data_IF_093948351340
#
_entry.id   IF_093948351340
#
_cell.length_a   1.000
_cell.length_b   1.000
_cell.length_c   1.000
_cell.angle_alpha   90.00
_cell.angle_beta   90.00
_cell.angle_gamma   90.00
#
_symmetry.space_group_name_H-M   'P 1'
#
loop_
_entity.id
_entity.type
_entity.pdbx_description
1 polymer ?
#
# COMPACT_ATOMS: atom_id res chain seq x y z
N UNK A 1 -82.86 2.99 -66.40
CA UNK A 1 -83.53 3.88 -67.58
C UNK A 1 -82.66 4.79 -67.07
N UNK A 2 -82.20 5.94 -68.04
CA UNK A 2 -81.95 7.07 -67.88
C UNK A 2 -80.65 7.44 -67.67
N UNK A 3 -79.70 7.60 -68.66
CA UNK A 3 -78.21 8.61 -69.09
C UNK A 3 -79.20 10.10 -69.03
N UNK A 4 -78.56 10.94 -69.44
CA UNK A 4 -76.94 11.24 -69.39
C UNK A 4 -76.27 12.52 -68.34
N UNK A 5 -75.20 12.96 -68.66
CA UNK A 5 -75.03 14.00 -69.16
C UNK A 5 -73.02 14.25 -69.40
N UNK A 6 -72.40 14.92 -70.06
CA UNK A 6 -70.98 15.63 -70.50
C UNK A 6 -71.18 16.78 -70.96
N UNK A 7 -70.31 17.81 -71.19
CA UNK A 7 -68.45 17.85 -70.77
C UNK A 7 -67.72 19.24 -70.29
N UNK A 8 -66.95 19.27 -70.38
CA UNK A 8 -65.91 20.20 -71.29
C UNK A 8 -64.60 20.15 -70.45
N UNK A 9 -63.56 20.91 -71.40
CA UNK A 9 -62.03 20.86 -70.86
C UNK A 9 -60.81 22.03 -70.73
N UNK A 10 -59.61 21.76 -70.38
CA UNK A 10 -58.86 23.16 -70.12
C UNK A 10 -58.40 23.40 -68.46
N UNK A 11 -56.66 23.98 -68.52
CA UNK A 11 -55.70 23.55 -69.60
C UNK A 11 -54.57 23.17 -68.53
N UNK A 12 -53.12 23.20 -69.48
CA UNK A 12 -52.17 22.76 -68.38
C UNK A 12 -51.30 23.79 -67.60
N UNK A 13 -50.50 23.52 -66.77
CA UNK A 13 -49.39 23.55 -66.72
C UNK A 13 -48.19 22.59 -65.69
N UNK A 14 -47.42 22.70 -66.47
CA UNK A 14 -45.97 22.14 -65.47
C UNK A 14 -45.21 22.47 -64.55
N UNK A 15 -44.62 21.88 -63.28
CA UNK A 15 -43.16 21.92 -62.75
C UNK A 15 -42.86 20.89 -61.76
N UNK A 16 -41.52 20.61 -62.26
CA UNK A 16 -40.57 20.31 -60.87
C UNK A 16 -40.98 19.29 -59.54
N UNK A 17 -40.04 18.23 -59.38
CA UNK A 17 -38.92 17.65 -59.60
C UNK A 17 -38.79 16.94 -58.50
N UNK A 18 -38.02 15.78 -58.95
CA UNK A 18 -37.60 14.42 -58.02
C UNK A 18 -36.90 14.92 -56.74
N UNK A 19 -37.43 15.02 -55.66
CA UNK A 19 -36.75 15.23 -54.58
C UNK A 19 -37.39 14.27 -53.14
N UNK A 20 -37.73 13.39 -52.71
CA UNK A 20 -37.98 12.78 -51.64
C UNK A 20 -37.04 11.64 -51.57
N UNK A 21 -35.77 11.74 -50.96
CA UNK A 21 -34.74 10.50 -50.78
C UNK A 21 -34.72 10.26 -49.94
N UNK A 22 -34.76 8.87 -50.40
CA UNK A 22 -33.60 7.65 -49.10
C UNK A 22 -33.47 8.09 -47.57
N UNK A 23 -33.93 8.15 -47.01
CA UNK A 23 -33.94 8.49 -45.50
C UNK A 23 -34.29 8.04 -44.41
N UNK A 24 -33.63 6.45 -44.61
CA UNK A 24 -34.04 5.41 -43.52
C UNK A 24 -33.08 3.93 -43.91
N UNK A 25 -32.04 4.34 -43.77
CA UNK A 25 -30.96 3.21 -43.34
C UNK A 25 -29.60 3.43 -42.74
N UNK A 26 -29.06 5.00 -42.35
CA UNK A 26 -27.87 5.14 -42.53
C UNK A 26 -27.35 4.89 -40.33
N UNK A 27 -28.84 5.89 -40.35
CA UNK A 27 -28.80 6.16 -38.60
C UNK A 27 -28.85 4.92 -37.78
N UNK A 28 -29.20 3.21 -37.92
CA UNK A 28 -29.00 1.85 -37.42
C UNK A 28 -27.71 1.66 -36.89
N UNK A 29 -26.74 1.96 -38.04
CA UNK A 29 -25.11 1.06 -38.12
C UNK A 29 -24.50 1.98 -37.48
N UNK A 30 -24.73 3.34 -36.96
CA UNK A 30 -23.31 4.05 -36.30
C UNK A 30 -24.08 3.65 -34.78
N UNK A 31 -25.22 3.63 -34.53
CA UNK A 31 -25.30 3.12 -32.68
C UNK A 31 -25.12 1.94 -32.29
N UNK A 32 -24.73 0.78 -33.56
CA UNK A 32 -24.12 -0.65 -33.07
C UNK A 32 -22.89 -0.29 -32.67
N UNK A 33 -22.07 0.45 -33.50
CA UNK A 33 -20.77 0.54 -33.55
C UNK A 33 -19.90 1.96 -32.22
N UNK A 34 -21.16 2.21 -31.82
CA UNK A 34 -21.35 3.63 -30.87
C UNK A 34 -20.73 3.17 -29.44
N UNK A 35 -21.65 1.80 -29.43
CA UNK A 35 -21.70 0.94 -27.99
C UNK A 35 -20.22 0.27 -28.13
N UNK A 36 -20.27 -0.30 -29.00
CA UNK A 36 -19.12 -1.17 -28.70
C UNK A 36 -18.12 -1.02 -28.47
N UNK A 37 -17.36 0.66 -29.29
CA UNK A 37 -16.52 1.08 -28.74
C UNK A 37 -16.36 2.22 -27.43
N UNK A 38 -17.65 2.22 -26.71
CA UNK A 38 -17.54 3.14 -25.54
C UNK A 38 -17.10 2.12 -24.31
N UNK A 39 -17.91 0.50 -24.36
CA UNK A 39 -17.47 -0.79 -23.47
C UNK A 39 -16.00 -0.57 -23.32
N UNK A 40 -15.03 -0.73 -24.45
CA UNK A 40 -13.95 -0.63 -24.46
C UNK A 40 -12.68 0.11 -23.87
N UNK A 41 -13.81 1.78 -23.78
CA UNK A 41 -13.04 2.66 -23.19
C UNK A 41 -12.93 2.64 -21.81
N UNK A 42 -14.15 2.03 -21.46
CA UNK A 42 -14.29 1.87 -19.82
C UNK A 42 -13.15 0.54 -19.42
N UNK A 43 -12.77 -0.20 -19.75
CA UNK A 43 -12.40 -1.44 -19.26
C UNK A 43 -10.94 -1.00 -18.95
N UNK A 44 -10.88 0.31 -19.76
CA UNK A 44 -8.77 0.49 -19.46
C UNK A 44 -8.90 1.83 -18.23
N UNK A 45 -9.82 1.97 -17.69
CA UNK A 45 -10.19 2.96 -16.63
C UNK A 45 -9.98 2.51 -15.22
N UNK A 46 -9.92 1.01 -14.96
CA UNK A 46 -10.16 0.08 -13.56
C UNK A 46 -8.58 -0.22 -13.33
N UNK A 47 -7.30 0.33 -13.76
CA UNK A 47 -6.12 -0.09 -13.17
C UNK A 47 -5.80 1.09 -12.16
N UNK A 48 -7.01 1.79 -11.28
CA UNK A 48 -6.51 3.00 -9.97
C UNK A 48 -5.22 1.86 -9.30
N UNK A 49 -4.09 1.39 -9.04
CA UNK A 49 -3.51 0.94 -8.41
C UNK A 49 -3.60 2.19 -7.52
N UNK A 50 -4.20 1.30 -6.15
CA UNK A 50 -4.03 2.73 -4.57
C UNK A 50 -3.16 2.04 -4.24
N UNK A 51 -2.23 3.42 -4.47
CA UNK A 51 -0.65 3.08 -4.14
C UNK A 51 -0.69 3.70 -2.28
N UNK A 52 -0.12 2.75 -1.43
CA UNK A 52 -0.60 2.60 -0.58
C UNK A 52 0.75 3.36 0.30
N UNK A 53 0.47 4.63 1.03
CA UNK A 53 0.81 5.31 2.28
C UNK A 53 1.95 4.30 3.06
N UNK A 54 2.74 4.48 2.69
CA UNK A 54 3.94 3.67 3.59
C UNK A 54 4.19 4.50 5.34
N UNK A 55 4.42 3.46 5.94
CA UNK A 55 4.39 4.29 7.70
C UNK A 55 5.66 5.31 7.81
N UNK A 56 6.20 5.29 6.74
CA UNK A 56 7.62 6.01 6.91
C UNK A 56 7.25 7.21 5.65
N UNK A 57 6.63 7.31 5.12
CA UNK A 57 7.04 7.96 3.98
C UNK A 57 7.09 9.50 4.26
N UNK A 58 6.68 10.27 5.13
CA UNK A 58 6.77 11.48 6.28
C UNK A 58 8.74 11.38 6.61
N UNK A 59 9.24 10.72 6.79
CA UNK A 59 10.79 10.74 7.71
C UNK A 59 10.91 10.60 6.74
N UNK A 60 12.90 10.73 6.78
CA UNK A 60 14.49 10.77 6.16
C UNK A 60 14.75 9.45 6.44
N UNK A 61 15.12 8.70 5.20
CA UNK A 61 16.30 7.25 6.07
C UNK A 61 17.33 7.85 6.15
N UNK A 62 17.75 7.01 7.46
CA UNK A 62 19.24 7.60 7.82
C UNK A 62 19.95 6.40 7.42
N UNK A 63 19.66 4.83 7.69
CA UNK A 63 20.13 4.17 6.96
C UNK A 63 19.47 2.54 6.83
N UNK A 64 20.23 2.01 6.34
CA UNK A 64 19.87 0.34 5.99
C UNK A 64 20.99 -0.48 5.78
N UNK A 65 20.52 -1.83 6.31
CA UNK A 65 21.78 -2.63 6.34
C UNK A 65 20.91 -4.18 6.56
N UNK A 66 21.56 -5.19 6.71
CA UNK A 66 21.18 -6.54 6.56
C UNK A 66 21.55 -7.39 7.72
N UNK A 67 20.88 -8.46 8.48
CA UNK A 67 20.90 -9.07 9.26
C UNK A 67 20.84 -10.69 8.71
N UNK A 68 21.90 -11.08 9.35
CA UNK A 68 22.36 -12.14 8.52
C UNK A 68 22.98 -13.26 10.16
N UNK A 69 22.13 -14.74 10.07
CA UNK A 69 22.27 -15.82 10.82
C UNK A 69 23.05 -17.10 10.10
N UNK A 70 24.30 -17.33 10.41
CA UNK A 70 25.23 -18.39 9.66
C UNK A 70 25.39 -17.99 8.21
N UNK A 71 24.32 -18.40 7.32
CA UNK A 71 24.75 -18.51 5.94
C UNK A 71 23.62 -17.77 5.08
N UNK A 72 22.18 -17.57 6.04
CA UNK A 72 21.07 -16.52 5.99
C UNK A 72 20.66 -15.09 5.41
N UNK A 73 20.72 -14.62 4.84
CA UNK A 73 19.84 -13.47 5.45
C UNK A 73 19.10 -13.49 5.98
N UNK A 74 18.15 -13.56 7.12
CA UNK A 74 17.00 -13.30 8.10
C UNK A 74 15.98 -12.02 7.44
N UNK A 75 16.55 -10.70 7.58
CA UNK A 75 15.87 -9.56 6.84
C UNK A 75 16.87 -8.50 6.35
N UNK A 76 16.61 -7.64 6.02
CA UNK A 76 16.56 -6.25 5.74
C UNK A 76 15.77 -5.39 6.80
N UNK A 77 17.00 -4.13 7.24
CA UNK A 77 16.52 -3.30 7.96
C UNK A 77 16.50 -2.03 7.51
N UNK A 78 15.63 -0.78 7.63
CA UNK A 78 16.04 0.39 7.16
C UNK A 78 15.43 0.82 8.52
N UNK A 79 16.48 2.13 8.73
CA UNK A 79 16.12 3.33 9.91
C UNK A 79 15.76 4.67 9.52
N UNK A 80 14.81 5.21 10.17
CA UNK A 80 14.55 6.24 9.64
C UNK A 80 13.77 7.35 10.75
N UNK A 81 14.09 8.78 10.50
CA UNK A 81 14.32 9.98 11.52
C UNK A 81 13.67 10.99 10.91
N UNK A 82 13.03 11.86 11.82
CA UNK A 82 12.65 13.59 11.25
C UNK A 82 14.19 14.16 11.52
N UNK A 83 14.14 15.33 11.08
CA UNK A 83 15.65 15.76 11.57
C UNK A 83 16.22 16.12 12.49
N UNK A 84 14.67 16.47 13.52
CA UNK A 84 14.77 16.71 15.06
C UNK A 84 15.65 15.36 15.84
N UNK A 85 15.08 14.50 14.92
CA UNK A 85 15.10 12.48 15.57
C UNK A 85 14.18 12.84 16.70
N UNK A 86 12.66 13.74 17.02
CA UNK A 86 11.79 13.40 17.34
C UNK A 86 10.73 12.10 17.19
N UNK A 87 11.02 11.99 15.94
CA UNK A 87 10.09 10.77 15.71
C UNK A 87 11.05 9.94 14.99
N UNK A 88 10.90 8.59 15.10
CA UNK A 88 11.80 7.64 14.37
C UNK A 88 10.62 6.09 13.97
N UNK A 89 11.18 6.01 12.79
CA UNK A 89 10.59 4.15 12.74
C UNK A 89 12.32 3.29 12.50
N UNK A 90 11.56 2.04 12.16
CA UNK A 90 12.63 0.85 11.83
C UNK A 90 11.62 0.01 11.40
N UNK A 91 11.58 -0.19 9.79
CA UNK A 91 11.08 -1.23 8.97
C UNK A 91 12.38 -1.80 8.79
N UNK A 92 11.58 -3.25 9.24
CA UNK A 92 12.57 -4.83 9.06
C UNK A 92 11.57 -5.16 7.73
N UNK A 93 12.01 -5.72 6.67
CA UNK A 93 11.44 -6.57 5.65
C UNK A 93 12.37 -8.25 5.16
N UNK A 94 11.41 -9.05 5.64
CA UNK A 94 11.55 -10.42 6.08
C UNK A 94 12.13 -11.27 4.89
N UNK A 95 13.09 -11.89 4.65
CA UNK A 95 13.57 -12.72 3.62
C UNK A 95 12.55 -14.30 3.72
N UNK A 96 12.41 -14.50 5.12
CA UNK A 96 11.88 -16.21 5.02
C UNK A 96 10.53 -15.95 6.38
N UNK A 97 10.00 -16.93 6.12
CA UNK A 97 8.70 -17.38 7.10
C UNK A 97 9.32 -17.22 8.36
N UNK A 98 8.86 -16.75 9.50
CA UNK A 98 9.04 -16.93 10.29
C UNK A 98 7.80 -16.01 11.58
N UNK A 99 7.12 -18.05 12.70
CA UNK A 99 5.96 -17.80 13.38
C UNK A 99 6.40 -16.55 14.42
N UNK A 100 5.12 -15.75 14.33
CA UNK A 100 4.78 -14.88 15.12
C UNK A 100 5.29 -15.09 17.14
N UNK A 101 5.28 -16.62 17.07
CA UNK A 101 5.63 -16.95 19.33
C UNK A 101 7.22 -16.78 18.86
N UNK A 102 7.86 -17.06 17.80
CA UNK A 102 9.60 -16.87 17.61
C UNK A 102 9.88 -15.67 16.85
N UNK A 103 9.49 -14.67 16.73
CA UNK A 103 9.60 -13.32 16.69
C UNK A 103 9.47 -12.59 17.86
N UNK A 104 8.50 -12.90 18.84
CA UNK A 104 8.43 -12.12 19.69
C UNK A 104 9.09 -12.96 21.13
N UNK A 105 9.76 -14.05 20.93
CA UNK A 105 10.53 -14.87 21.73
C UNK A 105 12.56 -14.19 21.32
N UNK A 106 12.38 -14.00 20.25
CA UNK A 106 13.48 -13.45 19.65
C UNK A 106 13.67 -12.32 20.05
N UNK A 107 12.14 -11.16 20.06
CA UNK A 107 13.05 -10.29 20.74
C UNK A 107 12.73 -10.25 22.33
N UNK A 108 12.43 -11.30 22.91
CA UNK A 108 12.85 -11.28 24.36
C UNK A 108 14.06 -11.54 24.91
N UNK A 109 14.96 -12.48 24.02
CA UNK A 109 16.59 -12.87 24.26
C UNK A 109 17.08 -11.58 23.85
N UNK A 110 16.71 -10.62 22.94
CA UNK A 110 17.16 -9.60 22.63
C UNK A 110 16.89 -8.56 24.10
N UNK A 111 16.06 -8.51 24.64
CA UNK A 111 15.98 -7.19 25.56
C UNK A 111 16.60 -8.16 26.60
N UNK A 112 16.80 -9.26 26.64
CA UNK A 112 17.52 -10.21 28.15
C UNK A 112 19.01 -10.04 27.50
N UNK A 113 19.41 -10.04 26.27
CA UNK A 113 21.21 -9.71 26.39
C UNK A 113 21.36 -7.77 26.57
N UNK A 114 20.52 -7.18 26.30
CA UNK A 114 20.67 -5.82 26.31
C UNK A 114 20.34 -5.45 28.16
N UNK A 115 20.03 -6.28 29.17
CA UNK A 115 20.30 -6.08 30.17
C UNK A 115 18.85 -5.11 30.75
N UNK A 116 17.82 -5.79 30.27
CA UNK A 116 15.99 -5.01 30.77
C UNK A 116 15.98 -5.97 31.92
N UNK A 117 14.77 -5.22 32.74
CA UNK A 117 14.15 -6.38 33.78
C UNK A 117 13.24 -7.21 33.12
N UNK A 118 13.35 -8.78 33.94
CA UNK A 118 12.23 -9.26 33.89
C UNK A 118 10.81 -8.46 33.73
N UNK A 119 10.63 -7.63 34.67
CA UNK A 119 9.10 -6.80 34.75
C UNK A 119 9.17 -6.05 33.55
N UNK A 120 9.59 -5.48 33.08
CA UNK A 120 9.42 -4.78 31.66
C UNK A 120 9.81 -5.76 30.30
N UNK A 121 10.30 -6.58 30.10
CA UNK A 121 10.02 -7.40 29.45
C UNK A 121 8.82 -8.27 29.01
N UNK A 122 7.86 -9.16 30.42
CA UNK A 122 7.40 -9.45 30.39
C UNK A 122 5.37 -8.62 30.49
N UNK A 123 6.00 -7.05 30.65
CA UNK A 123 5.06 -6.06 30.30
C UNK A 123 4.78 -6.03 28.62
N UNK A 124 5.62 -5.80 28.09
CA UNK A 124 6.09 -5.54 26.46
C UNK A 124 5.98 -6.81 25.92
N UNK A 125 6.18 -7.76 25.91
CA UNK A 125 5.60 -9.18 25.92
C UNK A 125 4.36 -8.99 24.89
N UNK A 126 3.55 -9.09 25.80
CA UNK A 126 1.89 -9.00 26.34
C UNK A 126 0.86 -8.65 24.91
N UNK A 127 1.48 -7.27 24.49
CA UNK A 127 0.64 -6.89 23.51
C UNK A 127 1.46 -7.47 22.52
N UNK A 128 2.79 -7.69 22.14
CA UNK A 128 3.43 -8.42 20.97
C UNK A 128 2.67 -10.05 20.44
N UNK A 129 2.57 -10.40 21.63
CA UNK A 129 1.77 -11.82 21.42
C UNK A 129 0.40 -11.52 20.75
N UNK A 130 -0.59 -10.69 21.16
CA UNK A 130 -1.63 -10.35 20.76
C UNK A 130 -1.47 -9.76 19.53
N UNK A 131 -0.54 -9.14 18.90
CA UNK A 131 -0.77 -8.30 17.81
C UNK A 131 0.37 -8.75 16.52
N UNK A 132 0.83 -9.31 17.03
CA UNK A 132 2.05 -9.76 15.51
C UNK A 132 1.85 -11.03 15.06
N UNK A 133 1.56 -11.17 13.74
CA UNK A 133 1.43 -11.95 13.00
C UNK A 133 2.37 -12.68 12.95
N UNK A 134 2.68 -14.17 12.04
CA UNK A 134 3.80 -14.97 11.48
C UNK A 134 4.30 -14.08 10.73
N UNK A 135 5.42 -13.97 10.16
CA UNK A 135 6.17 -13.42 8.73
C UNK A 135 5.90 -14.43 7.82
N UNK A 136 6.56 -14.06 6.50
CA UNK A 136 6.69 -14.81 5.34
C UNK A 136 7.69 -14.00 4.30
N UNK A 137 8.17 -14.45 3.30
CA UNK A 137 9.52 -13.95 2.76
C UNK A 137 8.46 -12.61 1.87
N UNK A 138 8.74 -11.24 2.28
CA UNK A 138 8.57 -10.18 1.25
C UNK A 138 7.83 -9.43 2.75
N UNK A 139 7.19 -10.32 3.39
CA UNK A 139 6.40 -9.52 4.89
C UNK A 139 7.04 -8.42 4.90
N UNK A 140 6.74 -7.53 5.62
CA UNK A 140 7.30 -5.57 6.52
C UNK A 140 6.77 -5.73 7.93
N UNK A 141 7.34 -5.51 8.88
CA UNK A 141 6.58 -4.64 9.88
C UNK A 141 7.69 -3.37 10.03
N UNK A 142 7.06 -3.00 10.85
CA UNK A 142 7.52 -0.89 10.78
C UNK A 142 7.23 -0.75 12.47
N UNK A 143 7.95 -0.20 13.35
CA UNK A 143 7.40 0.40 14.31
C UNK A 143 7.81 2.06 14.07
N UNK A 144 7.03 2.87 14.70
CA UNK A 144 7.03 4.17 14.41
C UNK A 144 7.12 4.92 15.65
N UNK A 145 8.07 4.92 16.69
CA UNK A 145 7.83 5.97 17.82
C UNK A 145 7.82 7.26 17.56
N UNK A 146 6.70 7.80 17.91
CA UNK A 146 5.96 9.42 18.39
C UNK A 146 6.78 10.15 18.96
N UNK A 147 6.86 11.77 19.13
CA UNK A 147 7.38 12.65 19.84
C UNK A 147 6.54 12.60 21.01
N UNK A 148 5.63 11.51 21.18
CA UNK A 148 4.77 11.43 22.80
C UNK A 148 5.70 10.46 23.41
N UNK A 149 6.60 9.47 22.75
CA UNK A 149 7.24 8.22 22.59
C UNK A 149 6.16 7.29 22.74
N UNK A 150 4.24 7.32 21.90
CA UNK A 150 3.81 5.96 21.68
C UNK A 150 4.55 5.47 20.66
N UNK A 151 4.49 3.94 20.51
CA UNK A 151 5.11 2.87 19.39
C UNK A 151 3.68 2.50 19.07
N UNK A 152 3.54 2.84 17.57
CA UNK A 152 2.53 2.44 16.64
C UNK A 152 3.42 1.28 15.75
N UNK A 153 2.78 0.23 15.45
CA UNK A 153 2.99 -1.08 14.46
C UNK A 153 2.47 -1.44 13.33
N UNK A 154 3.30 -1.75 12.19
CA UNK A 154 2.39 -2.04 10.74
C UNK A 154 2.78 -2.82 10.64
N UNK A 155 2.21 -3.90 9.74
CA UNK A 155 2.33 -5.13 9.04
C UNK A 155 2.37 -4.69 7.78
N UNK A 156 2.86 -5.08 6.59
CA UNK A 156 2.36 -4.45 5.09
C UNK A 156 1.94 -3.56 4.82
N UNK A 157 2.22 -2.43 5.57
CA UNK A 157 1.89 -1.24 5.55
C UNK A 157 0.41 -0.69 6.30
N UNK A 158 -0.14 -1.75 7.25
CA UNK A 158 -1.29 -1.80 7.39
C UNK A 158 -0.94 -1.65 9.23
N UNK A 159 -1.52 -0.52 9.85
CA UNK A 159 -2.10 -0.24 11.35
C UNK A 159 -2.20 -1.60 11.78
N UNK A 160 -1.21 -2.44 12.67
CA UNK A 160 -2.01 -3.66 13.38
C UNK A 160 -2.06 -3.31 15.13
N UNK A 161 -1.62 -1.97 15.53
CA UNK A 161 -1.83 -1.95 16.91
C UNK A 161 -1.04 -0.72 17.54
N UNK A 162 -0.71 -0.32 18.78
CA UNK A 162 0.19 0.77 19.53
C UNK A 162 0.07 0.20 20.68
N UNK A 163 1.09 0.69 21.29
CA UNK A 163 1.99 0.56 22.81
C UNK A 163 1.70 1.92 23.63
N UNK A 164 1.15 2.34 24.30
CA UNK A 164 1.68 3.24 25.12
C UNK A 164 2.19 3.63 26.49
N UNK A 165 3.24 2.22 26.75
CA UNK A 165 4.59 2.47 27.22
C UNK A 165 5.34 3.28 27.11
N UNK A 166 5.80 4.38 27.14
CA UNK A 166 6.52 5.41 27.04
C UNK A 166 8.18 4.66 26.70
N UNK A 167 8.65 3.59 27.74
CA UNK A 167 9.98 3.22 27.69
C UNK A 167 9.98 1.94 26.64
N UNK A 168 8.72 1.61 25.82
CA UNK A 168 8.62 0.55 25.04
C UNK A 168 9.58 0.93 23.56
N UNK A 169 9.10 2.03 23.10
CA UNK A 169 9.54 2.64 22.18
C UNK A 169 10.99 2.61 21.75
N UNK A 170 12.35 3.13 22.99
CA UNK A 170 13.42 3.06 22.72
C UNK A 170 13.98 1.65 23.30
N UNK A 171 13.59 0.79 24.16
CA UNK A 171 13.76 -0.47 24.43
C UNK A 171 13.59 -1.46 22.93
N UNK A 172 12.64 -1.10 22.46
CA UNK A 172 12.44 -1.68 21.04
C UNK A 172 13.75 -1.53 20.05
N UNK A 173 13.79 -0.67 19.68
CA UNK A 173 14.55 0.79 18.66
C UNK A 173 16.08 0.04 19.36
N UNK A 174 16.09 0.02 20.72
CA UNK A 174 17.57 0.27 21.46
C UNK A 174 18.21 -1.61 21.03
N UNK A 175 17.42 -3.10 20.47
CA UNK A 175 17.56 -4.03 19.91
C UNK A 175 18.60 -3.68 18.23
N UNK A 176 18.72 -2.81 17.80
CA UNK A 176 19.27 -2.66 16.59
C UNK A 176 20.29 -1.30 17.00
N UNK A 177 19.82 -0.18 17.86
CA UNK A 177 20.48 1.04 17.82
C UNK A 177 21.19 1.22 18.98
N UNK A 178 20.77 0.05 20.17
CA UNK A 178 22.22 0.45 21.51
C UNK A 178 23.56 -0.04 20.91
N UNK A 179 24.28 0.76 21.75
CA UNK A 179 26.06 0.17 21.93
C UNK A 179 26.47 -1.04 22.32
N UNK A 180 25.58 -1.48 22.84
CA UNK A 180 25.35 -2.82 23.61
C UNK A 180 24.51 -4.44 22.69
N UNK A 181 24.16 -3.84 21.49
CA UNK A 181 23.29 -4.80 20.34
C UNK A 181 24.28 -5.85 20.26
N UNK A 182 23.69 -7.04 20.01
CA UNK A 182 24.18 -8.00 19.68
C UNK A 182 24.93 -7.72 17.80
N UNK A 183 24.52 -6.80 17.17
CA UNK A 183 24.62 -6.82 15.99
C UNK A 183 25.03 -5.24 15.56
N UNK A 184 26.58 -4.85 16.51
CA UNK A 184 27.06 -3.91 16.33
C UNK A 184 27.83 -3.27 14.57
N UNK A 185 27.99 -3.92 13.82
CA UNK A 185 27.90 -4.18 12.34
C UNK A 185 26.52 -3.42 11.53
N UNK A 186 24.96 -4.01 11.23
CA UNK A 186 24.09 -3.27 11.44
C UNK A 186 23.76 -1.96 11.93
N UNK A 187 23.96 -1.90 13.31
CA UNK A 187 24.13 -0.28 14.24
C UNK A 187 24.85 0.85 13.03
N UNK A 188 25.64 -0.03 12.64
CA UNK A 188 26.64 1.47 11.78
C UNK A 188 25.99 1.43 10.71
N UNK A 189 25.47 0.56 9.96
CA UNK A 189 24.96 0.38 8.56
C UNK A 189 23.65 1.30 9.12
N UNK A 190 22.81 1.63 9.73
CA UNK A 190 21.33 1.57 10.34
C UNK A 190 22.06 3.40 10.88
N UNK A 191 22.74 3.68 11.68
CA UNK A 191 23.09 5.13 11.98
C UNK A 191 24.19 5.67 10.92
N UNK A 192 23.99 4.88 9.31
CA UNK A 192 25.04 5.24 8.40
C UNK A 192 26.49 5.94 8.90
N UNK A 193 27.21 5.46 9.98
CA UNK A 193 28.51 5.48 10.82
C UNK A 193 29.71 4.57 9.58
N UNK A 194 29.06 3.72 8.53
CA UNK A 194 30.24 3.37 7.69
C UNK A 194 30.58 4.65 6.71
N UNK A 195 31.48 5.14 6.89
CA UNK A 195 32.60 6.13 5.93
C UNK A 195 33.54 5.12 5.85
#
# INVERSE_FOLDING_TARGET
>A
MAFPHNPTQAFKSESNVSRVLTQTSEQSRNRLFSLVTLTLICAALLFTENAKASAVDDLNKRGQGEMSYLFWTLYSAEFYTTPSNSERALKLEYYRAIDSKDLVDATKDQWSKLGYSNNNIQRWLKPLYAMWPSVEEGSTLTIRVAEDNVSRFYFDEQPIGTIQDKQFGEAFLAIWLSENTSEPGLRKQLLGLNK
#
